data_IF_784909521075
#
_entry.id   IF_784909521075
#
_cell.length_a   1.000
_cell.length_b   1.000
_cell.length_c   1.000
_cell.angle_alpha   90.00
_cell.angle_beta   90.00
_cell.angle_gamma   90.00
#
_symmetry.space_group_name_H-M   'P 1'
#
loop_
_entity.id
_entity.type
_entity.pdbx_description
1 polymer ?
#
# COMPACT_ATOMS: atom_id res chain seq x y z
N UNK A 1 11.65 -17.72 21.18
CA UNK A 1 10.35 -16.20 21.03
C UNK A 1 9.04 -16.56 20.22
N UNK A 2 8.19 -16.04 21.79
CA UNK A 2 6.82 -16.13 21.24
C UNK A 2 6.11 -15.16 20.21
N UNK A 3 5.11 -15.78 19.73
CA UNK A 3 4.39 -14.49 19.05
C UNK A 3 3.65 -13.76 19.71
N UNK A 4 3.52 -12.27 19.68
CA UNK A 4 2.27 -11.83 20.39
C UNK A 4 1.14 -11.53 19.75
N UNK A 5 -0.29 -11.81 19.89
CA UNK A 5 -1.24 -11.72 19.43
C UNK A 5 -2.19 -10.67 20.11
N UNK A 6 -2.52 -9.44 19.14
CA UNK A 6 -3.29 -8.24 19.32
C UNK A 6 -4.18 -8.54 18.44
N UNK A 7 -5.35 -8.31 19.66
CA UNK A 7 -6.85 -8.90 18.84
C UNK A 7 -7.47 -7.03 18.42
N UNK A 8 -7.68 -6.78 17.77
CA UNK A 8 -8.41 -5.13 17.63
C UNK A 8 -10.21 -5.69 16.86
N UNK A 9 -11.20 -5.33 17.98
CA UNK A 9 -12.46 -5.59 17.48
C UNK A 9 -12.60 -3.67 16.55
N UNK A 10 -13.09 -3.89 15.92
CA UNK A 10 -13.43 -2.17 15.13
C UNK A 10 -14.89 -2.37 15.08
N UNK A 11 -15.63 -1.65 15.77
CA UNK A 11 -16.91 -1.47 15.46
C UNK A 11 -17.56 -1.72 14.04
N UNK A 12 -18.76 -2.18 13.51
CA UNK A 12 -19.12 -2.25 12.38
C UNK A 12 -20.23 -0.80 12.18
N UNK A 13 -19.66 0.05 11.68
CA UNK A 13 -19.26 1.29 11.22
C UNK A 13 -19.69 1.20 9.61
N UNK A 14 -20.83 2.68 9.33
CA UNK A 14 -20.98 2.59 7.78
C UNK A 14 -20.04 3.08 7.47
N UNK A 15 -18.46 3.01 7.85
CA UNK A 15 -17.11 4.04 6.89
C UNK A 15 -16.61 2.87 5.97
N UNK A 16 -16.67 2.98 5.36
CA UNK A 16 -15.95 2.45 4.35
C UNK A 16 -14.46 1.85 3.83
N UNK A 17 -14.00 2.51 4.95
CA UNK A 17 -12.28 2.10 5.71
C UNK A 17 -12.22 2.87 6.87
N UNK A 18 -11.00 1.30 7.06
CA UNK A 18 -10.72 1.70 8.70
C UNK A 18 -9.29 1.58 8.82
N UNK A 19 -8.45 2.80 9.64
CA UNK A 19 -7.17 2.56 9.77
C UNK A 19 -6.94 2.87 11.18
N UNK A 20 -6.32 2.05 11.32
CA UNK A 20 -5.61 1.66 12.82
C UNK A 20 -4.55 1.76 13.25
N UNK A 21 -3.52 2.47 14.15
CA UNK A 21 -2.60 2.46 14.70
C UNK A 21 -2.32 1.35 15.93
N UNK A 22 -1.24 0.53 15.49
CA UNK A 22 -0.85 -0.15 17.04
C UNK A 22 0.51 0.64 16.89
N UNK A 23 0.67 0.63 18.40
CA UNK A 23 1.60 1.39 18.97
C UNK A 23 2.36 0.72 20.05
N UNK A 24 3.50 1.51 20.54
CA UNK A 24 4.23 0.87 21.93
C UNK A 24 4.58 -0.29 21.88
N UNK A 25 5.25 -0.88 20.57
CA UNK A 25 5.68 -2.35 19.94
C UNK A 25 7.55 -2.01 20.65
N UNK A 26 7.04 -3.48 20.74
CA UNK A 26 8.86 -3.76 21.08
C UNK A 26 9.44 -4.01 19.86
N UNK A 27 10.50 -3.70 19.93
CA UNK A 27 11.79 -3.51 19.00
C UNK A 27 12.02 -5.22 18.55
N UNK A 28 12.73 -5.57 17.31
CA UNK A 28 12.78 -6.90 16.86
C UNK A 28 12.01 -7.97 17.26
N UNK A 29 10.79 -7.71 17.35
CA UNK A 29 9.59 -8.46 17.97
C UNK A 29 8.74 -9.11 17.02
N UNK A 30 8.09 -10.50 16.85
CA UNK A 30 7.16 -10.46 15.73
C UNK A 30 5.72 -10.71 16.60
N UNK A 31 5.19 -9.85 15.52
CA UNK A 31 3.51 -10.00 16.40
C UNK A 31 2.95 -10.18 15.45
N UNK A 32 1.63 -10.92 15.43
CA UNK A 32 0.15 -11.15 14.83
C UNK A 32 -0.90 -9.88 15.51
N UNK A 33 -1.59 -9.61 14.65
CA UNK A 33 -2.77 -8.64 14.90
C UNK A 33 -4.27 -9.81 13.97
N UNK A 34 -5.01 -9.42 15.08
CA UNK A 34 -6.45 -10.10 14.47
C UNK A 34 -7.09 -9.06 14.24
N UNK A 35 -8.02 -8.77 12.96
CA UNK A 35 -8.70 -7.48 13.01
C UNK A 35 -9.98 -8.41 12.95
N UNK A 36 -11.08 -7.81 13.75
CA UNK A 36 -12.42 -8.35 13.64
C UNK A 36 -13.34 -6.80 13.23
N UNK A 37 -14.54 -7.34 12.85
CA UNK A 37 -15.47 -6.12 12.48
C UNK A 37 -16.75 -7.11 12.69
N UNK A 38 -17.18 -5.86 14.23
CA UNK A 38 -18.61 -6.63 14.83
C UNK A 38 -18.18 -7.71 15.33
N UNK A 39 -16.96 -8.16 15.94
CA UNK A 39 -16.79 -9.32 16.43
C UNK A 39 -16.57 -10.39 15.21
N UNK A 40 -16.38 -10.58 13.98
CA UNK A 40 -16.16 -11.14 13.35
C UNK A 40 -14.90 -10.94 12.11
N UNK A 41 -14.15 -12.14 11.81
CA UNK A 41 -12.88 -11.74 11.09
C UNK A 41 -13.53 -11.16 9.50
N UNK A 42 -13.00 -10.22 8.60
CA UNK A 42 -13.31 -10.01 7.55
C UNK A 42 -13.15 -10.52 6.41
N UNK A 43 -13.78 -11.08 5.34
CA UNK A 43 -13.36 -12.01 4.34
C UNK A 43 -13.55 -10.77 3.34
N UNK A 44 -12.51 -11.44 2.05
CA UNK A 44 -12.66 -11.02 0.48
C UNK A 44 -13.92 -11.39 -0.50
N UNK A 45 -14.59 -10.20 -0.72
CA UNK A 45 -15.76 -10.53 -1.74
C UNK A 45 -16.58 -11.43 -1.28
N UNK A 46 -16.98 -11.50 0.07
CA UNK A 46 -18.26 -12.34 0.08
C UNK A 46 -17.10 -13.98 0.48
N UNK A 47 -16.33 -14.38 0.00
CA UNK A 47 -15.77 -15.75 -0.07
C UNK A 47 -15.62 -16.74 1.47
N UNK A 48 -16.02 -17.73 1.55
CA UNK A 48 -15.89 -18.75 2.35
C UNK A 48 -14.23 -18.86 2.83
N UNK A 49 -13.73 -18.06 3.66
CA UNK A 49 -12.42 -17.41 3.85
C UNK A 49 -12.10 -16.34 4.68
N UNK A 50 -12.01 -16.33 6.23
CA UNK A 50 -11.18 -15.52 6.80
C UNK A 50 -10.25 -14.65 6.45
N UNK A 51 -9.93 -13.24 6.40
CA UNK A 51 -8.81 -12.90 5.56
C UNK A 51 -7.51 -13.31 6.50
N UNK A 52 -8.14 -13.38 7.87
CA UNK A 52 -7.08 -13.82 8.86
C UNK A 52 -5.76 -13.32 9.51
N UNK A 53 -5.37 -13.56 10.47
CA UNK A 53 -4.44 -12.33 11.13
C UNK A 53 -3.53 -12.17 10.20
N UNK A 54 -3.05 -10.98 10.52
CA UNK A 54 -1.83 -10.11 9.91
C UNK A 54 -0.55 -10.25 11.07
N UNK A 55 0.66 -10.70 10.60
CA UNK A 55 1.62 -11.35 10.77
C UNK A 55 2.97 -9.79 10.42
N UNK A 56 3.59 -9.47 11.22
CA UNK A 56 4.78 -8.47 11.00
C UNK A 56 6.08 -8.54 12.25
N UNK A 57 7.12 -8.38 11.65
CA UNK A 57 8.19 -7.95 12.73
C UNK A 57 8.77 -6.14 12.49
N UNK A 58 8.75 -6.23 14.25
CA UNK A 58 9.12 -4.51 14.33
C UNK A 58 10.95 -4.70 14.13
N UNK A 59 10.90 -3.79 13.43
CA UNK A 59 12.34 -3.19 13.52
C UNK A 59 13.31 -3.16 14.40
N UNK A 60 14.33 -2.78 15.13
CA UNK A 60 15.35 -3.11 13.42
C UNK A 60 15.17 -4.41 13.14
N UNK A 61 15.78 -4.81 11.68
CA UNK A 61 15.75 -5.82 10.97
C UNK A 61 17.07 -6.66 11.36
N UNK A 62 17.81 -7.65 11.24
CA UNK A 62 18.80 -8.06 10.50
C UNK A 62 19.30 -8.13 9.53
N UNK A 63 20.66 -7.89 9.61
CA UNK A 63 21.68 -7.55 8.32
C UNK A 63 22.21 -8.61 7.42
N UNK A 64 21.79 -8.89 6.50
CA UNK A 64 21.41 -8.20 5.37
C UNK A 64 19.87 -7.75 5.39
N UNK A 65 19.31 -6.12 5.30
CA UNK A 65 18.48 -6.04 4.79
C UNK A 65 17.08 -6.87 3.39
N UNK A 66 16.46 -7.36 3.73
CA UNK A 66 15.86 -7.87 2.52
C UNK A 66 14.59 -6.96 1.95
N UNK A 67 14.77 -7.10 0.78
CA UNK A 67 12.63 -6.17 0.14
C UNK A 67 12.90 -6.69 -0.96
N UNK A 68 11.64 -6.70 -1.44
CA UNK A 68 11.45 -6.72 -2.86
C UNK A 68 10.39 -5.67 -3.21
N UNK A 69 11.01 -5.72 -4.98
CA UNK A 69 10.04 -4.50 -5.46
C UNK A 69 8.93 -4.74 -6.64
N UNK A 70 8.06 -4.17 -6.99
CA UNK A 70 7.41 -4.22 -8.04
C UNK A 70 6.77 -3.19 -8.39
N UNK A 71 6.87 -3.19 -10.17
CA UNK A 71 5.47 -2.18 -10.55
C UNK A 71 5.05 -2.41 -11.22
N UNK A 72 4.00 -2.18 -12.23
CA UNK A 72 2.79 -1.83 -13.14
C UNK A 72 2.13 -3.35 -13.17
N UNK A 73 1.44 -3.51 -11.70
CA UNK A 73 1.25 -5.01 -11.12
C UNK A 73 -0.06 -5.42 -12.05
N UNK A 74 -0.70 -4.95 -12.56
CA UNK A 74 -2.54 -4.89 -13.47
C UNK A 74 -3.01 -5.97 -13.16
N UNK A 75 -2.39 -6.93 -13.43
CA UNK A 75 -3.24 -7.67 -14.49
C UNK A 75 -4.56 -9.16 -13.90
N UNK A 76 -4.29 -8.92 -12.60
CA UNK A 76 -4.56 -9.88 -11.61
C UNK A 76 -4.59 -11.55 -12.36
N UNK A 77 -3.61 -11.57 -13.12
CA UNK A 77 -3.80 -13.03 -13.97
C UNK A 77 -3.13 -14.17 -13.32
N UNK A 78 -3.08 -15.33 -13.38
CA UNK A 78 -2.07 -16.32 -13.03
C UNK A 78 -1.06 -16.02 -12.60
N UNK A 79 -0.26 -15.26 -13.32
CA UNK A 79 1.28 -14.88 -13.37
C UNK A 79 1.47 -13.85 -12.27
N UNK A 80 0.46 -12.67 -12.04
CA UNK A 80 0.14 -12.00 -11.16
C UNK A 80 0.46 -12.80 -9.34
N UNK A 81 -0.65 -13.40 -9.47
CA UNK A 81 -1.13 -14.90 -8.40
C UNK A 81 0.64 -15.16 -8.24
N UNK A 82 0.72 -15.69 -9.38
CA UNK A 82 2.27 -17.04 -8.76
C UNK A 82 3.51 -15.83 -8.47
N UNK A 83 3.59 -14.44 -9.29
CA UNK A 83 4.27 -13.49 -8.31
C UNK A 83 4.41 -13.51 -6.55
N UNK A 84 3.39 -13.17 -6.80
CA UNK A 84 2.80 -13.14 -5.67
C UNK A 84 3.21 -14.45 -3.96
N UNK A 85 3.00 -15.10 -4.38
CA UNK A 85 3.67 -16.69 -3.95
C UNK A 85 4.97 -16.61 -4.05
N UNK A 86 5.90 -16.39 -4.63
CA UNK A 86 6.87 -16.42 -5.04
C UNK A 86 7.50 -14.89 -4.42
N UNK A 87 7.07 -14.06 -3.92
CA UNK A 87 7.09 -12.89 -3.04
C UNK A 87 7.29 -13.47 -1.81
N UNK A 88 6.14 -14.03 -1.10
CA UNK A 88 6.19 -14.74 0.15
C UNK A 88 7.14 -15.84 0.84
N UNK A 89 7.31 -16.65 -0.33
CA UNK A 89 8.71 -17.46 -0.12
C UNK A 89 10.30 -16.61 0.13
N UNK A 90 9.87 -16.06 -0.19
CA UNK A 90 11.64 -14.99 0.34
C UNK A 90 11.65 -13.95 1.61
N UNK A 91 12.86 -14.46 2.28
CA UNK A 91 12.85 -14.17 3.28
C UNK A 91 13.21 -12.96 2.85
N UNK A 92 12.22 -12.04 3.01
CA UNK A 92 12.11 -10.21 2.80
C UNK A 92 11.63 -9.58 4.19
N UNK A 93 11.60 -8.56 4.35
CA UNK A 93 11.36 -7.98 5.86
C UNK A 93 10.27 -6.62 4.88
N UNK A 94 10.40 -6.21 3.84
CA UNK A 94 9.12 -5.38 3.36
C UNK A 94 8.99 -5.38 2.04
N UNK A 95 8.06 -4.44 1.67
CA UNK A 95 7.81 -4.84 0.01
C UNK A 95 7.58 -3.04 -0.06
N UNK A 96 8.15 -3.35 -1.38
CA UNK A 96 7.95 -1.75 -2.56
C UNK A 96 7.17 -1.75 -3.43
N UNK A 97 6.04 -1.81 -3.24
CA UNK A 97 5.24 -1.44 -4.86
C UNK A 97 5.98 0.25 -5.46
N UNK A 98 6.48 0.06 -6.72
CA UNK A 98 6.83 1.73 -7.54
C UNK A 98 5.95 2.45 -8.52
N UNK A 99 4.49 1.96 -8.01
CA UNK A 99 3.09 2.46 -8.60
C UNK A 99 2.46 2.03 -9.70
N UNK A 100 1.50 2.03 -10.07
CA UNK A 100 0.87 1.50 -11.39
C UNK A 100 0.27 0.34 -11.07
N UNK A 101 -0.55 0.37 -9.61
CA UNK A 101 -0.84 -0.39 -9.13
C UNK A 101 -1.82 -1.28 -9.57
N UNK A 102 -3.10 -0.50 -9.77
CA UNK A 102 -4.34 -1.05 -10.08
C UNK A 102 -4.95 -0.28 -11.74
N UNK A 103 -4.89 -0.34 -12.66
CA UNK A 103 -5.28 0.39 -13.95
C UNK A 103 -5.97 -0.53 -14.83
N UNK A 104 -6.70 0.40 -15.81
CA UNK A 104 -6.93 -0.28 -16.69
C UNK A 104 -9.17 -0.99 -15.81
N UNK A 105 -9.49 0.54 -15.24
CA UNK A 105 -10.46 -0.49 -14.73
C UNK A 105 -11.77 -0.65 -15.55
N UNK A 106 -11.87 -0.69 -16.88
CA UNK A 106 -12.55 -1.45 -18.00
C UNK A 106 -12.69 -2.71 -17.69
N UNK A 107 -11.94 -3.50 -16.94
CA UNK A 107 -11.86 -4.95 -17.58
C UNK A 107 -12.93 -5.35 -16.10
N UNK A 108 -13.67 -5.08 -15.48
CA UNK A 108 -14.56 -5.03 -14.64
C UNK A 108 -15.56 -4.03 -14.44
N UNK A 109 -15.74 -3.90 -15.90
CA UNK A 109 -17.37 -2.56 -15.82
C UNK A 109 -16.72 -1.17 -15.17
N UNK A 110 -15.55 -0.90 -14.78
CA UNK A 110 -15.46 0.65 -14.14
C UNK A 110 -15.67 0.30 -12.65
N UNK A 111 -15.69 -0.75 -12.13
CA UNK A 111 -16.13 -0.70 -10.50
C UNK A 111 -14.44 -0.74 -10.01
N UNK A 112 -14.79 0.02 -9.37
CA UNK A 112 -13.09 0.44 -8.71
C UNK A 112 -12.54 -0.35 -7.37
N UNK A 113 -13.76 -0.75 -6.76
CA UNK A 113 -13.31 -1.50 -5.66
C UNK A 113 -13.25 -2.86 -6.31
N UNK A 114 -14.25 -3.43 -7.15
CA UNK A 114 -13.53 -5.06 -7.99
C UNK A 114 -12.96 -5.36 -8.71
N UNK A 115 -11.97 -4.28 -9.08
CA UNK A 115 -10.78 -3.92 -10.02
C UNK A 115 -9.92 -4.02 -9.09
N UNK A 116 -9.43 -3.34 -7.89
CA UNK A 116 -9.24 -3.72 -7.12
C UNK A 116 -8.95 -4.76 -5.73
N UNK A 117 -10.06 -5.17 -5.39
CA UNK A 117 -9.95 -6.55 -5.27
C UNK A 117 -9.44 -7.74 -5.75
N UNK A 118 -10.01 -7.63 -7.31
CA UNK A 118 -9.64 -8.92 -8.21
C UNK A 118 -8.02 -8.45 -8.72
N UNK A 119 -7.60 -7.45 -8.84
CA UNK A 119 -6.03 -6.90 -9.20
C UNK A 119 -5.17 -7.07 -8.29
N UNK A 120 -5.07 -6.74 -7.22
CA UNK A 120 -4.17 -6.20 -5.65
C UNK A 120 -4.47 -7.38 -4.88
N UNK A 121 -5.70 -7.28 -4.18
CA UNK A 121 -6.04 -7.72 -2.60
C UNK A 121 -6.53 -9.24 -2.75
N UNK A 122 -6.81 -9.37 -3.96
CA UNK A 122 -6.67 -11.05 -3.91
C UNK A 122 -5.28 -11.74 -4.24
N UNK A 123 -4.26 -11.19 -5.35
CA UNK A 123 -3.55 -11.75 -5.57
C UNK A 123 -1.83 -11.84 -4.78
N UNK A 124 -2.26 -10.56 -4.00
CA UNK A 124 -1.75 -10.28 -2.68
C UNK A 124 -1.91 -10.11 -1.52
N UNK A 125 -2.82 -10.88 -1.05
CA UNK A 125 -3.35 -11.40 -0.17
C UNK A 125 -2.21 -11.82 0.89
N UNK A 126 -1.63 -12.58 0.67
CA UNK A 126 -0.67 -13.21 1.30
C UNK A 126 0.75 -12.71 1.89
N UNK A 127 0.94 -11.59 0.70
CA UNK A 127 1.93 -10.54 1.04
C UNK A 127 1.24 -9.52 1.70
N UNK A 128 0.01 -8.76 1.54
CA UNK A 128 -0.66 -8.15 2.38
C UNK A 128 -0.38 -8.29 3.82
N UNK A 129 -0.71 -9.64 4.43
CA UNK A 129 -0.85 -10.11 5.29
C UNK A 129 0.63 -10.07 6.56
N UNK A 130 1.66 -10.42 5.38
CA UNK A 130 2.88 -11.08 6.08
C UNK A 130 4.35 -10.08 6.50
N UNK A 131 4.04 -8.72 5.26
CA UNK A 131 5.10 -8.23 4.94
C UNK A 131 4.49 -6.75 4.65
N UNK A 132 5.35 -5.54 5.30
CA UNK A 132 4.96 -4.31 5.60
C UNK A 132 5.63 -3.86 3.99
N UNK A 133 3.93 -2.92 3.87
CA UNK A 133 3.89 -2.67 2.39
C UNK A 133 4.21 -1.14 2.18
N UNK A 134 5.24 -0.64 1.28
CA UNK A 134 5.17 0.97 1.03
C UNK A 134 4.58 0.66 -0.35
N UNK A 135 4.16 1.84 -0.63
CA UNK A 135 3.46 2.03 -2.32
C UNK A 135 4.02 3.37 -2.60
N UNK A 136 4.38 3.30 -3.78
CA UNK A 136 4.34 5.04 -4.59
C UNK A 136 3.54 5.05 -5.68
N UNK A 137 3.18 6.20 -5.97
CA UNK A 137 2.19 6.44 -7.24
C UNK A 137 3.08 6.62 -8.48
N UNK A 138 2.39 6.21 -9.45
CA UNK A 138 2.44 6.16 -10.55
C UNK A 138 1.93 6.89 -11.40
N UNK A 139 1.66 6.44 -12.68
CA UNK A 139 0.41 7.79 -13.90
C UNK A 139 -0.71 6.98 -14.08
N UNK A 140 -0.90 6.02 -14.35
CA UNK A 140 -1.72 5.19 -14.14
C UNK A 140 -2.51 5.05 -12.80
N UNK A 141 -2.27 5.31 -11.77
CA UNK A 141 -2.91 5.53 -10.44
C UNK A 141 -3.64 6.81 -10.48
N UNK A 142 -3.26 8.07 -11.57
CA UNK A 142 -4.06 9.26 -11.63
C UNK A 142 -5.36 9.24 -12.95
N UNK A 143 -5.29 8.37 -13.25
CA UNK A 143 -6.43 8.08 -14.29
C UNK A 143 -7.56 8.35 -14.29
N UNK A 144 -8.49 8.48 -15.06
CA UNK A 144 -9.92 9.23 -14.33
C UNK A 144 -10.64 7.53 -13.64
N UNK A 145 -10.58 6.97 -14.40
CA UNK A 145 -10.70 5.15 -14.18
C UNK A 145 -10.70 4.58 -12.59
N UNK A 146 -9.09 5.16 -12.34
CA UNK A 146 -8.66 5.14 -10.58
C UNK A 146 -8.77 6.00 -10.03
N UNK A 147 -9.88 6.96 -10.07
CA UNK A 147 -10.08 8.20 -8.89
C UNK A 147 -11.12 7.38 -8.27
N UNK A 148 -11.45 7.85 -6.73
CA UNK A 148 -12.47 8.14 -5.60
C UNK A 148 -12.58 9.67 -5.57
N UNK A 149 -13.91 9.87 -6.08
CA UNK A 149 -13.95 11.21 -5.14
C UNK A 149 -13.15 12.62 -6.18
N UNK A 150 -12.38 12.34 -7.29
CA UNK A 150 -11.86 13.08 -7.74
C UNK A 150 -9.69 12.82 -7.22
N UNK A 151 -9.78 11.99 -6.55
CA UNK A 151 -8.81 11.87 -5.58
C UNK A 151 -7.82 10.06 -6.31
N UNK A 152 -6.81 10.14 -6.50
CA UNK A 152 -6.28 8.68 -6.62
C UNK A 152 -6.50 7.60 -6.05
N UNK A 153 -7.33 6.67 -6.07
CA UNK A 153 -7.15 5.66 -5.01
C UNK A 153 -6.10 5.09 -3.90
N UNK A 154 -5.40 5.03 -4.62
CA UNK A 154 -4.16 4.80 -4.45
C UNK A 154 -3.87 5.52 -2.71
N UNK A 155 -4.24 6.52 -2.33
CA UNK A 155 -3.81 7.44 -0.72
C UNK A 155 -5.36 6.95 -0.17
N UNK A 156 -6.24 6.08 -0.60
CA UNK A 156 -7.16 6.33 -0.14
C UNK A 156 -7.24 4.35 0.43
N UNK A 157 -6.42 3.65 -0.22
CA UNK A 157 -6.01 2.01 0.04
C UNK A 157 -4.48 2.25 0.60
N UNK A 158 -3.66 3.46 0.42
CA UNK A 158 -2.28 3.32 1.06
C UNK A 158 -2.22 4.50 1.24
N UNK A 159 -3.06 5.20 2.52
CA UNK A 159 -2.63 6.30 3.18
C UNK A 159 -1.30 6.36 3.46
N UNK A 160 -0.95 8.10 3.10
CA UNK A 160 0.38 8.35 3.51
C UNK A 160 0.52 8.62 4.57
N UNK A 161 1.61 7.93 5.31
CA UNK A 161 2.18 7.60 7.01
C UNK A 161 1.99 9.26 8.08
N UNK A 162 2.16 10.26 7.24
CA UNK A 162 2.04 11.59 7.81
C UNK A 162 0.30 12.14 6.68
N UNK A 163 -0.49 12.03 7.18
CA UNK A 163 -1.83 12.42 6.97
C UNK A 163 -1.97 14.06 6.64
N UNK A 164 -0.95 14.60 7.56
CA UNK A 164 -1.03 16.24 7.41
C UNK A 164 -0.77 16.56 6.48
N UNK A 165 0.46 16.19 5.38
CA UNK A 165 1.40 16.45 4.83
C UNK A 165 1.60 16.20 3.21
N UNK A 166 0.00 15.03 2.46
CA UNK A 166 -0.11 14.21 1.87
C UNK A 166 -1.12 14.74 0.68
N UNK A 167 -2.15 15.59 1.68
CA UNK A 167 -3.06 16.52 0.77
C UNK A 167 -2.92 17.61 -0.10
N UNK A 168 -1.75 18.61 0.23
CA UNK A 168 -1.06 19.61 -0.32
C UNK A 168 -0.50 19.12 -1.47
N UNK A 169 -1.06 19.77 -2.81
CA UNK A 169 -0.94 19.55 -4.09
C UNK A 169 0.42 19.26 -4.45
N UNK A 170 1.45 20.07 -4.11
CA UNK A 170 3.23 20.64 -3.95
C UNK A 170 3.84 19.82 -3.62
N UNK A 171 3.83 18.86 -2.94
CA UNK A 171 4.85 17.95 -2.78
C UNK A 171 4.59 16.53 -2.26
N UNK A 172 4.00 15.44 -3.67
CA UNK A 172 3.66 14.13 -3.42
C UNK A 172 5.05 13.58 -3.03
N UNK A 173 6.20 13.75 -2.20
CA UNK A 173 6.57 12.55 -1.72
C UNK A 173 6.25 12.02 -0.07
N UNK A 174 7.23 10.88 -0.55
CA UNK A 174 7.16 10.08 1.35
C UNK A 174 8.50 9.50 1.48
N UNK A 175 8.55 9.34 2.71
CA UNK A 175 9.79 9.02 3.48
C UNK A 175 9.54 8.06 4.55
N UNK A 176 10.36 6.84 4.33
CA UNK A 176 10.48 5.82 5.77
C UNK A 176 11.85 5.56 6.09
N UNK A 177 12.63 5.27 7.36
CA UNK A 177 13.20 4.63 7.53
C UNK A 177 13.37 3.25 8.01
N UNK A 178 14.29 2.74 7.78
CA UNK A 178 14.59 1.25 7.56
C UNK A 178 16.16 0.67 8.36
N UNK A 179 15.98 0.52 9.94
CA UNK A 179 17.47 0.47 10.78
C UNK A 179 17.83 2.20 10.35
N UNK A 180 19.07 2.17 9.54
CA UNK A 180 20.03 3.19 9.47
C UNK A 180 19.90 3.91 7.91
N UNK A 181 19.08 3.17 6.93
CA UNK A 181 18.32 3.32 5.55
C UNK A 181 17.37 4.26 5.38
N UNK A 182 17.45 5.65 4.91
CA UNK A 182 16.29 6.28 4.49
C UNK A 182 15.84 6.20 2.88
N UNK A 183 14.63 5.74 3.13
CA UNK A 183 14.10 5.50 1.71
C UNK A 183 13.41 6.82 1.48
N UNK A 184 13.15 6.60 0.01
CA UNK A 184 12.67 8.21 -0.51
C UNK A 184 11.79 8.17 -1.73
N UNK A 185 10.50 8.25 -1.70
CA UNK A 185 9.87 7.91 -2.42
C UNK A 185 8.89 8.88 -3.48
N UNK A 186 9.30 9.32 -4.99
CA UNK A 186 9.28 10.47 -5.28
C UNK A 186 8.26 10.21 -6.10
N UNK A 187 7.02 10.91 -5.83
CA UNK A 187 6.04 11.55 -7.18
C UNK A 187 6.26 11.85 -8.77
N UNK A 188 6.93 11.23 -9.05
CA UNK A 188 7.34 11.37 -10.55
C UNK A 188 6.19 12.53 -11.39
N UNK A 189 5.12 12.13 -11.40
CA UNK A 189 3.77 12.91 -11.85
C UNK A 189 3.86 14.59 -11.18
N UNK A 190 4.53 14.65 -10.26
CA UNK A 190 4.36 15.96 -9.75
C UNK A 190 6.08 16.85 -10.38
N UNK A 191 6.66 16.14 -9.67
CA UNK A 191 7.96 16.73 -9.37
C UNK A 191 8.92 16.80 -10.87
N UNK A 192 8.17 16.52 -12.07
CA UNK A 192 8.14 16.45 -13.57
C UNK A 192 7.60 17.64 -14.43
N UNK A 193 6.15 18.23 -13.95
CA UNK A 193 4.98 18.89 -14.52
C UNK A 193 5.00 20.35 -13.85
N UNK A 194 5.55 20.29 -12.50
CA UNK A 194 5.65 22.01 -12.55
C UNK A 194 6.66 22.40 -13.14
N UNK A 195 5.92 23.63 -13.73
CA UNK A 195 7.11 24.63 -14.37
C UNK A 195 8.17 24.52 -13.08
N UNK A 196 9.51 24.61 -13.17
CA UNK A 196 10.44 25.11 -12.53
C UNK A 196 10.18 26.66 -12.46
N UNK A 197 9.57 27.08 -11.14
CA UNK A 197 9.54 28.61 -10.73
C UNK A 197 11.22 28.87 -10.57
N UNK A 198 12.24 28.80 -11.94
CA UNK A 198 13.23 29.41 -12.17
C UNK A 198 13.84 30.04 -12.68
N UNK A 199 13.29 31.35 -12.78
CA UNK A 199 13.98 32.43 -14.31
C UNK A 199 13.12 32.84 -15.30
N UNK A 200 12.21 33.34 -15.16
CA UNK A 200 11.54 34.44 -16.25
C UNK A 200 12.83 34.96 -17.42
N UNK A 201 13.37 33.89 -18.76
CA UNK A 201 13.95 34.54 -19.85
C UNK A 201 12.85 35.64 -19.72
N UNK A 202 13.21 37.18 -19.55
CA UNK A 202 13.14 38.59 -20.34
C UNK A 202 12.96 38.10 -21.78
N UNK A 203 12.04 37.56 -22.10
CA UNK A 203 12.40 38.20 -23.53
C UNK A 203 12.37 39.47 -24.10
N UNK A 204 13.44 40.18 -24.39
CA UNK A 204 13.43 41.58 -25.46
C UNK A 204 14.16 40.91 -26.65
N UNK A 205 12.46 41.65 -27.30
CA UNK A 205 12.81 42.58 -28.42
C UNK A 205 11.42 41.94 -29.30
#
# INVERSE_FOLDING_TARGET
SGIEVQRIDINATQQLRQLVTIENLDKSTSYQAEILVGGQSPSLLGQEGVWGPISFRTQPYEWPIRFATLGDSVFGDSVTWQLAEHIVQQDIDFFIHLGDVVYHSYEYENDLWLNWALKYYGPFREVLRQIPHYVAVGNHDREGTTLLDGQSFIYWAFPPYNLDEAFEERRQWSSFVVNDVQFLSLNSQVFYTEPRTGRTKSMAR
#
